data_IF_162456688480
#
_entry.id   IF_162456688480
#
_cell.length_a   1.000
_cell.length_b   1.000
_cell.length_c   1.000
_cell.angle_alpha   90.00
_cell.angle_beta   90.00
_cell.angle_gamma   90.00
#
_symmetry.space_group_name_H-M   'P 1'
#
loop_
_entity.id
_entity.type
_entity.pdbx_description
1 polymer ?
#
# COMPACT_ATOMS: atom_id res chain seq x y z
N UNK A 1 -20.22 -3.05 -10.08
CA UNK A 1 -18.96 -2.24 -10.20
C UNK A 1 -17.83 -3.13 -10.46
N UNK A 2 -17.53 -3.49 -12.11
CA UNK A 2 -16.40 -4.38 -12.13
C UNK A 2 -15.20 -3.92 -11.19
N UNK A 3 -14.08 -4.85 -10.47
CA UNK A 3 -12.67 -4.85 -10.16
C UNK A 3 -12.18 -5.41 -10.91
N UNK A 4 -10.88 -4.36 -11.74
CA UNK A 4 -9.55 -4.49 -12.38
C UNK A 4 -8.83 -5.17 -12.17
N UNK A 5 -8.52 -4.31 -10.71
CA UNK A 5 -7.34 -4.88 -9.57
C UNK A 5 -8.10 -5.94 -8.65
N UNK A 6 -7.08 -6.92 -8.31
CA UNK A 6 -7.51 -7.32 -6.87
C UNK A 6 -6.27 -6.57 -6.14
N UNK A 7 -6.98 -6.42 -5.12
CA UNK A 7 -5.82 -5.99 -3.67
C UNK A 7 -5.85 -7.22 -2.40
N UNK A 8 -4.75 -7.30 -2.39
CA UNK A 8 -4.26 -8.07 -1.39
C UNK A 8 -3.15 -7.45 -0.45
N UNK A 9 -3.14 -8.25 0.93
CA UNK A 9 -2.70 -7.30 1.93
C UNK A 9 -1.30 -8.79 1.74
N UNK A 10 -0.33 -7.94 2.49
CA UNK A 10 0.88 -8.74 2.45
C UNK A 10 1.15 -8.83 4.34
N UNK A 11 0.94 -10.59 4.22
CA UNK A 11 0.82 -11.06 5.28
C UNK A 11 2.04 -11.56 5.70
N UNK A 12 2.91 -11.44 7.18
CA UNK A 12 4.52 -11.64 7.57
C UNK A 12 4.24 -13.23 7.83
N UNK A 13 5.20 -13.83 8.07
CA UNK A 13 5.55 -15.23 8.40
C UNK A 13 4.61 -15.22 9.95
N UNK A 14 4.46 -14.25 10.81
CA UNK A 14 3.67 -14.27 12.36
C UNK A 14 2.59 -14.12 12.12
N UNK A 15 1.78 -13.91 10.59
CA UNK A 15 0.44 -13.53 10.14
C UNK A 15 0.22 -12.47 10.62
N UNK A 16 0.66 -10.94 10.94
CA UNK A 16 0.64 -9.54 11.02
C UNK A 16 0.54 -9.40 9.65
N UNK A 17 -0.25 -8.48 9.09
CA UNK A 17 -0.30 -7.39 7.83
C UNK A 17 -0.50 -6.10 8.50
N UNK A 18 0.97 -5.72 8.11
CA UNK A 18 1.67 -4.56 7.90
C UNK A 18 0.54 -3.39 7.70
N UNK A 19 0.35 -3.02 6.70
CA UNK A 19 -0.67 -2.51 6.41
C UNK A 19 -1.91 -1.94 7.00
N UNK A 20 -2.76 -3.51 7.66
CA UNK A 20 -3.52 -2.97 8.66
C UNK A 20 -3.45 -2.69 9.52
N UNK A 21 -2.60 -3.17 10.12
CA UNK A 21 -2.02 -2.87 11.07
C UNK A 21 -2.22 -0.95 11.57
N UNK A 22 -1.25 -0.81 10.40
CA UNK A 22 -1.08 0.75 10.33
C UNK A 22 -1.98 1.60 10.21
N UNK A 23 -3.47 1.30 8.75
CA UNK A 23 -4.73 1.93 8.60
C UNK A 23 -5.43 1.90 10.16
N UNK A 24 -5.22 0.99 11.19
CA UNK A 24 -5.78 0.39 12.19
C UNK A 24 -5.27 1.89 12.99
N UNK A 25 -4.24 2.13 13.03
CA UNK A 25 -3.77 2.82 14.16
C UNK A 25 -3.28 4.22 13.75
N UNK A 26 -3.90 4.71 12.15
CA UNK A 26 -4.08 6.01 11.95
C UNK A 26 -5.43 6.80 12.80
N UNK A 27 -5.21 7.61 13.44
CA UNK A 27 -6.17 8.30 14.36
C UNK A 27 -7.11 9.22 13.80
N UNK A 28 -7.18 9.81 12.87
CA UNK A 28 -7.67 10.90 12.03
C UNK A 28 -8.87 9.61 11.18
N UNK A 29 -9.76 9.41 11.25
CA UNK A 29 -11.09 8.85 10.46
C UNK A 29 -11.28 9.52 9.49
N UNK A 30 -10.90 10.19 9.20
CA UNK A 30 -11.39 11.25 7.57
C UNK A 30 -10.08 10.76 7.05
N UNK A 31 -9.06 10.87 7.55
CA UNK A 31 -7.76 10.30 6.55
C UNK A 31 -7.95 8.40 6.35
N UNK A 32 -8.28 7.64 7.35
CA UNK A 32 -8.61 6.48 6.75
C UNK A 32 -9.27 6.33 5.68
N UNK A 33 -10.90 6.97 5.93
CA UNK A 33 -12.01 7.01 4.84
C UNK A 33 -11.33 7.40 3.66
N UNK A 34 -10.66 8.24 3.27
CA UNK A 34 -10.04 9.28 2.24
C UNK A 34 -9.03 8.09 1.73
N UNK A 35 -8.67 7.50 2.34
CA UNK A 35 -7.45 6.02 1.81
C UNK A 35 -8.24 4.67 1.74
N UNK A 36 -9.25 4.28 1.91
CA UNK A 36 -10.07 3.13 2.01
C UNK A 36 -10.90 3.79 0.20
N UNK A 37 -11.34 5.23 0.50
CA UNK A 37 -12.03 5.45 -1.09
C UNK A 37 -10.70 5.30 -2.32
N UNK A 38 -9.53 5.65 -1.87
CA UNK A 38 -8.46 5.43 -2.95
C UNK A 38 -8.42 4.44 -3.61
N UNK A 39 -8.28 3.35 -2.14
CA UNK A 39 -8.07 2.01 -2.95
C UNK A 39 -8.73 1.77 -3.80
N UNK A 40 -10.40 1.63 -3.31
CA UNK A 40 -12.01 1.29 -4.13
C UNK A 40 -11.14 2.01 -5.87
N UNK A 41 -10.59 3.10 -5.66
CA UNK A 41 -10.14 3.92 -7.26
C UNK A 41 -9.23 3.16 -7.95
N UNK A 42 -8.35 2.60 -7.29
CA UNK A 42 -7.09 1.51 -7.39
C UNK A 42 -7.85 0.17 -7.85
N UNK A 43 -9.27 -0.21 -7.19
CA UNK A 43 -9.83 -1.61 -7.64
C UNK A 43 -10.05 -1.46 -8.98
N UNK A 44 -10.25 -0.14 -9.38
CA UNK A 44 -11.50 0.15 -10.38
C UNK A 44 -10.27 0.65 -11.64
N UNK A 45 -9.07 0.55 -11.99
CA UNK A 45 -7.81 0.85 -12.32
C UNK A 45 -7.16 2.11 -12.54
N UNK A 46 -7.78 3.00 -11.45
CA UNK A 46 -7.98 4.65 -11.50
C UNK A 46 -6.66 4.31 -10.46
N UNK A 47 -5.49 4.78 -10.53
CA UNK A 47 -4.41 4.75 -9.58
C UNK A 47 -4.02 6.35 -8.99
N UNK A 48 -4.07 7.16 -10.10
CA UNK A 48 -3.76 8.46 -9.77
C UNK A 48 -2.98 8.59 -9.54
N UNK A 49 -2.61 9.99 -8.18
CA UNK A 49 -1.28 9.87 -7.80
C UNK A 49 -0.05 8.87 -7.28
N UNK A 50 0.72 8.61 -7.91
CA UNK A 50 1.51 7.19 -7.70
C UNK A 50 2.80 7.56 -8.36
N UNK A 51 3.71 7.19 -7.68
CA UNK A 51 5.41 7.45 -8.31
C UNK A 51 5.70 5.75 -7.50
N UNK A 52 7.03 5.36 -8.58
CA UNK A 52 7.75 4.32 -8.13
C UNK A 52 8.81 4.48 -7.18
N UNK A 53 9.07 3.99 -6.46
CA UNK A 53 10.12 4.51 -5.35
C UNK A 53 11.49 3.39 -5.10
N UNK A 54 11.43 2.57 -6.58
CA UNK A 54 12.65 1.39 -6.41
C UNK A 54 12.15 0.17 -6.13
N UNK A 55 12.67 -0.52 -6.99
CA UNK A 55 13.01 -2.30 -6.20
C UNK A 55 11.43 -2.67 -6.65
N UNK A 56 10.48 -2.36 -7.85
CA UNK A 56 8.91 -2.44 -7.63
C UNK A 56 8.24 -2.50 -6.57
N UNK A 57 8.77 -1.23 -5.83
CA UNK A 57 7.40 -0.78 -4.76
C UNK A 57 6.99 0.65 -5.31
N UNK A 58 5.68 0.94 -5.58
CA UNK A 58 5.28 2.13 -5.73
C UNK A 58 4.34 2.48 -4.44
N UNK A 59 4.31 4.22 -4.28
CA UNK A 59 4.18 4.93 -3.71
C UNK A 59 2.49 5.53 -3.99
N UNK A 60 1.76 5.44 -3.48
CA UNK A 60 0.32 6.10 -3.62
C UNK A 60 0.26 7.11 -2.01
N UNK A 61 -0.10 8.42 -3.15
CA UNK A 61 0.26 9.88 -2.22
C UNK A 61 -1.58 10.29 -2.16
N UNK A 62 -1.50 10.40 -1.03
CA UNK A 62 -2.94 10.65 0.05
C UNK A 62 -2.70 12.05 0.04
N UNK A 63 -3.12 12.99 -0.33
CA UNK A 63 -2.83 14.53 -0.02
C UNK A 63 -4.22 14.98 1.01
N UNK A 64 -4.24 14.51 2.55
CA UNK A 64 -4.93 14.33 3.43
C UNK A 64 -4.35 14.56 4.98
N UNK A 65 -4.60 15.44 5.66
CA UNK A 65 -3.98 15.29 7.06
C UNK A 65 -2.42 15.17 7.09
N UNK A 66 -1.72 14.53 7.68
CA UNK A 66 -0.35 14.47 7.60
C UNK A 66 0.17 13.99 6.69
N UNK A 67 -0.15 14.09 5.37
CA UNK A 67 0.30 13.54 4.16
C UNK A 67 0.60 12.37 3.72
N UNK A 68 -0.34 11.03 4.03
CA UNK A 68 -0.71 9.73 3.79
C UNK A 68 -0.31 9.43 2.90
N UNK A 69 0.86 7.97 2.98
CA UNK A 69 1.41 7.46 2.08
C UNK A 69 0.83 5.71 1.94
N UNK A 70 0.47 5.00 1.05
CA UNK A 70 0.37 3.72 0.56
C UNK A 70 1.43 2.94 -0.28
N UNK A 71 2.16 2.45 0.25
CA UNK A 71 3.33 1.39 -0.25
C UNK A 71 2.29 0.49 -0.81
N UNK A 72 2.52 -0.11 -2.11
CA UNK A 72 2.33 -1.49 -3.13
C UNK A 72 2.95 -1.87 -3.88
N UNK A 73 3.18 -3.39 -3.75
CA UNK A 73 4.01 -4.20 -5.25
C UNK A 73 2.50 -4.04 -6.26
N UNK A 74 3.09 -4.66 -7.81
CA UNK A 74 1.82 -4.94 -8.81
C UNK A 74 2.51 -6.44 -9.00
N UNK A 75 1.77 -7.31 -9.17
CA UNK A 75 2.22 -8.43 -9.99
C UNK A 75 1.08 -9.01 -10.96
N UNK A 76 2.33 -9.63 -12.01
CA UNK A 76 1.12 -10.23 -13.15
C UNK A 76 0.25 -9.01 -13.71
N UNK A 77 -0.56 -8.98 -14.16
CA UNK A 77 -1.28 -7.61 -14.94
C UNK A 77 -2.70 -7.01 -14.03
N UNK A 78 -2.97 -8.08 -12.72
CA UNK A 78 -3.85 -7.49 -12.19
C UNK A 78 -3.79 -7.48 -10.77
N UNK A 79 -3.21 -8.00 -9.91
CA UNK A 79 -2.62 -8.22 -8.40
C UNK A 79 -2.36 -6.47 -8.21
N UNK A 80 -2.49 -6.52 -6.98
CA UNK A 80 -2.18 -4.96 -6.15
C UNK A 80 -1.62 -5.95 -4.86
N UNK A 81 -0.50 -5.64 -4.10
CA UNK A 81 -0.28 -6.40 -2.91
C UNK A 81 0.14 -4.68 -1.74
N UNK A 82 -0.64 -4.73 -1.12
CA UNK A 82 -0.36 -3.39 -0.38
C UNK A 82 0.65 -3.96 1.00
N UNK A 83 1.61 -2.80 1.23
CA UNK A 83 2.35 -3.61 1.81
C UNK A 83 2.78 -3.10 3.23
N UNK A 84 2.79 -2.18 3.48
CA UNK A 84 2.64 -0.76 4.60
C UNK A 84 2.08 0.41 3.88
N UNK A 85 1.89 1.45 5.39
CA UNK A 85 1.41 2.56 4.93
C UNK A 85 2.47 3.65 5.78
N UNK A 86 2.38 4.94 5.40
CA UNK A 86 2.88 5.60 6.47
C UNK A 86 2.52 6.81 6.03
N UNK A 87 3.04 7.84 7.26
CA UNK A 87 3.32 9.19 6.39
C UNK A 87 4.33 10.44 5.90
N UNK A 88 4.13 11.59 5.60
CA UNK A 88 5.61 12.03 4.96
C UNK A 88 6.85 12.56 6.06
N UNK A 89 6.28 12.01 7.32
CA UNK A 89 7.30 12.50 8.24
C UNK A 89 8.33 11.04 8.47
N UNK A 90 7.72 9.75 8.53
CA UNK A 90 8.49 8.48 8.38
C UNK A 90 8.68 7.96 6.96
N UNK A 91 8.48 8.79 5.70
CA UNK A 91 8.72 8.15 4.44
C UNK A 91 9.29 7.40 4.08
N UNK A 92 11.16 7.72 4.17
CA UNK A 92 12.60 6.91 4.22
C UNK A 92 12.20 5.32 4.69
N UNK A 93 11.62 5.66 6.15
CA UNK A 93 11.54 4.50 6.78
C UNK A 93 10.79 3.49 6.44
N UNK A 94 9.45 3.91 5.99
CA UNK A 94 8.16 2.90 5.21
C UNK A 94 8.33 2.74 3.81
N UNK A 95 9.46 3.49 2.85
CA UNK A 95 9.76 2.48 2.14
C UNK A 95 10.68 1.27 2.15
N UNK A 96 11.74 1.36 3.06
CA UNK A 96 12.62 0.74 3.05
C UNK A 96 12.04 -0.44 3.37
N UNK A 97 11.18 -0.76 4.11
CA UNK A 97 10.01 -1.19 4.88
C UNK A 97 9.46 -2.32 3.93
N UNK A 98 8.66 -1.08 3.07
CA UNK A 98 7.92 -1.74 1.67
C UNK A 98 8.87 -2.53 1.05
N UNK A 99 9.96 -2.00 0.53
CA UNK A 99 10.84 -2.96 -0.30
C UNK A 99 11.27 -4.22 0.13
N UNK A 100 11.35 -4.17 1.30
CA UNK A 100 11.67 -5.53 2.09
C UNK A 100 10.62 -6.53 2.25
N UNK A 101 9.37 -5.97 2.54
CA UNK A 101 8.22 -7.00 2.67
C UNK A 101 7.83 -7.21 1.27
N UNK A 102 8.38 -6.61 0.12
CA UNK A 102 7.92 -6.51 -1.56
C UNK A 102 9.06 -8.05 -1.87
N UNK A 103 10.04 -7.53 -1.14
CA UNK A 103 10.93 -9.15 -1.63
C UNK A 103 10.99 -9.81 -0.95
N UNK A 104 10.59 -9.54 0.28
CA UNK A 104 10.03 -11.52 1.38
C UNK A 104 9.29 -12.11 0.60
N UNK A 105 7.79 -11.23 0.12
CA UNK A 105 6.45 -11.93 -0.88
C UNK A 105 7.11 -12.56 -1.75
N UNK A 106 7.85 -11.25 -2.79
CA UNK A 106 8.13 -12.56 -4.41
C UNK A 106 9.07 -13.49 -4.02
N UNK A 107 9.82 -13.70 -3.18
CA UNK A 107 10.31 -15.02 -2.60
C UNK A 107 9.28 -16.38 -2.31
N UNK A 108 8.31 -16.22 -1.96
CA UNK A 108 7.54 -17.27 -1.60
C UNK A 108 6.26 -17.06 -2.75
N UNK A 109 7.04 -16.59 -4.22
CA UNK A 109 5.81 -16.90 -5.46
C UNK A 109 6.52 -17.70 -6.19
N UNK A 110 7.81 -18.13 -6.04
CA UNK A 110 8.72 -19.07 -6.90
C UNK A 110 8.62 -20.57 -6.30
#
# INVERSE_FOLDING_TARGET
>A
MLSKFELLRYQRDDGREPFTEWLNAVRDKLAQARIRERLRRVQTGNFGDCEPVGEGVIELRVHVGAGYRVYFGRYGGALVLLLSGGDKSSQPDDIRRAKEHWSNWKRSQT
#
